data_IF_706334880331
#
_entry.id   IF_706334880331
#
_cell.length_a   1.000
_cell.length_b   1.000
_cell.length_c   1.000
_cell.angle_alpha   90.00
_cell.angle_beta   90.00
_cell.angle_gamma   90.00
#
_symmetry.space_group_name_H-M   'P 1'
#
loop_
_entity.id
_entity.type
_entity.pdbx_description
1 polymer ?
#
# COMPACT_ATOMS: atom_id res chain seq x y z
N UNK A 1 2.08 13.37 9.20
CA UNK A 1 2.58 12.41 9.53
C UNK A 1 2.74 11.23 8.70
N UNK A 2 3.94 10.59 8.65
CA UNK A 2 4.35 9.94 7.78
C UNK A 2 3.49 8.36 8.14
N UNK A 3 3.25 7.75 9.55
CA UNK A 3 1.94 6.99 9.91
C UNK A 3 0.99 7.36 9.53
N UNK A 4 0.52 8.55 9.26
CA UNK A 4 -0.97 8.78 8.97
C UNK A 4 -0.96 8.68 7.28
N UNK A 5 -0.11 8.69 6.60
CA UNK A 5 0.14 8.59 5.11
C UNK A 5 -0.20 6.77 4.77
N UNK A 6 0.20 6.24 5.35
CA UNK A 6 0.62 4.93 5.04
C UNK A 6 -0.81 4.18 5.85
N UNK A 7 -1.35 4.84 6.66
CA UNK A 7 -2.88 4.19 7.04
C UNK A 7 -3.71 5.30 6.23
N UNK A 8 -3.79 6.14 5.62
CA UNK A 8 -4.66 6.56 4.65
C UNK A 8 -4.63 5.70 2.88
N UNK A 9 -3.29 5.25 3.26
CA UNK A 9 -2.98 4.15 1.76
C UNK A 9 -4.32 2.86 1.86
N UNK A 10 -3.88 2.71 3.25
CA UNK A 10 -4.70 1.27 2.63
C UNK A 10 -6.24 1.69 2.69
N UNK A 11 -6.70 2.92 3.85
CA UNK A 11 -8.29 3.13 3.70
C UNK A 11 -8.88 3.63 2.13
N UNK A 12 -8.11 4.15 1.79
CA UNK A 12 -8.67 4.65 0.49
C UNK A 12 -8.52 3.30 -0.96
N UNK A 13 -7.57 2.23 -0.98
CA UNK A 13 -7.71 1.41 -1.75
C UNK A 13 -8.84 0.09 -0.92
N UNK A 14 -9.40 0.06 0.11
CA UNK A 14 -10.37 -0.87 0.55
C UNK A 14 -11.71 -0.35 0.07
N UNK A 15 -12.25 -1.18 -0.18
CA UNK A 15 -13.92 -0.63 -0.83
C UNK A 15 -14.54 -1.87 -0.58
N UNK A 16 -15.64 -1.02 0.04
CA UNK A 16 -17.23 -1.71 0.45
C UNK A 16 -17.80 -2.59 -0.70
N UNK A 17 -18.46 -3.96 -0.19
CA UNK A 17 -19.76 -4.08 -1.26
C UNK A 17 -20.54 -3.29 -1.97
N UNK A 18 -20.59 -2.91 -3.28
CA UNK A 18 -21.45 -2.06 -3.83
C UNK A 18 -20.85 -0.04 -3.70
N UNK A 19 -19.55 0.23 -3.32
CA UNK A 19 -18.86 1.14 -2.97
C UNK A 19 -17.75 1.40 -4.10
N UNK A 20 -17.23 2.28 -4.10
CA UNK A 20 -16.48 3.04 -4.73
C UNK A 20 -14.94 3.24 -4.03
N UNK A 21 -13.42 3.17 -4.48
CA UNK A 21 -12.32 3.76 -3.97
C UNK A 21 -12.57 5.60 -4.23
N UNK A 22 -11.85 5.58 -2.87
CA UNK A 22 -11.79 6.89 -2.67
C UNK A 22 -10.44 7.68 -3.94
N UNK A 23 -10.85 7.70 -5.44
CA UNK A 23 -9.80 8.04 -5.89
C UNK A 23 -9.25 9.55 -5.57
N UNK A 24 -9.63 10.42 -5.35
CA UNK A 24 -9.44 11.86 -5.18
C UNK A 24 -8.14 11.98 -3.85
N UNK A 25 -8.50 10.98 -2.91
CA UNK A 25 -8.01 10.76 -1.98
C UNK A 25 -6.96 10.36 -1.76
N UNK A 26 -7.14 8.92 -2.88
CA UNK A 26 -5.73 8.10 -3.63
C UNK A 26 -4.50 9.17 -3.91
N UNK A 27 -5.12 10.01 -5.28
CA UNK A 27 -3.92 11.02 -5.49
C UNK A 27 -3.37 11.57 -4.92
N UNK A 28 -4.03 12.41 -3.81
CA UNK A 28 -3.00 13.46 -3.34
C UNK A 28 -2.18 12.67 -2.30
N UNK A 29 -1.91 11.12 -1.71
CA UNK A 29 -1.00 10.37 -0.99
C UNK A 29 0.39 10.59 -2.34
N UNK A 30 -0.08 10.63 -3.21
CA UNK A 30 1.26 10.18 -4.47
C UNK A 30 1.81 11.63 -5.06
N UNK A 31 3.12 11.71 -5.00
CA UNK A 31 3.58 12.56 -5.76
C UNK A 31 3.06 12.29 -7.62
N UNK A 32 3.34 13.20 -8.38
CA UNK A 32 2.54 13.25 -9.57
C UNK A 32 3.62 12.18 -10.37
N UNK A 33 4.95 11.81 -9.92
CA UNK A 33 6.02 11.32 -10.72
C UNK A 33 6.02 9.96 -10.09
N UNK A 34 5.18 10.02 -9.27
CA UNK A 34 5.09 8.42 -8.64
C UNK A 34 5.04 7.15 -9.47
N UNK A 35 5.63 6.32 -9.07
CA UNK A 35 5.70 4.85 -9.30
C UNK A 35 4.91 3.94 -8.39
N UNK A 36 4.19 3.28 -9.59
CA UNK A 36 3.42 1.97 -8.47
C UNK A 36 3.62 0.87 -9.20
N UNK A 37 4.46 -0.51 -8.56
CA UNK A 37 4.69 -1.56 -9.16
C UNK A 37 4.20 -2.99 -8.84
N UNK A 38 3.59 -3.51 -9.42
CA UNK A 38 2.88 -4.93 -9.34
C UNK A 38 4.08 -6.09 -9.66
N UNK A 39 4.58 -7.14 -9.18
CA UNK A 39 5.16 -8.31 -9.46
C UNK A 39 4.52 -9.31 -9.44
N UNK A 40 4.25 -9.50 -10.58
CA UNK A 40 3.55 -11.60 -10.58
C UNK A 40 4.63 -12.50 -11.15
N UNK A 41 4.57 -13.75 -10.87
CA UNK A 41 5.43 -14.81 -11.51
C UNK A 41 5.47 -14.74 -12.72
N UNK A 42 4.39 -14.14 -13.64
CA UNK A 42 4.55 -13.82 -15.20
C UNK A 42 4.88 -12.85 -15.68
N UNK A 43 4.98 -11.06 -14.70
CA UNK A 43 4.99 -10.13 -15.42
C UNK A 43 5.34 -9.14 -13.76
N UNK A 44 5.79 -8.31 -14.73
CA UNK A 44 6.01 -6.66 -13.68
C UNK A 44 5.15 -5.46 -14.30
N UNK A 45 4.34 -5.18 -13.94
CA UNK A 45 3.48 -4.27 -14.19
C UNK A 45 3.85 -3.03 -13.33
N UNK A 46 4.02 -1.97 -14.27
CA UNK A 46 4.13 -0.52 -13.77
C UNK A 46 3.26 0.53 -13.86
N UNK A 47 2.68 1.08 -13.42
CA UNK A 47 2.17 2.30 -13.14
C UNK A 47 2.32 3.81 -13.05
N UNK A 48 1.57 4.76 -13.59
CA UNK A 48 1.62 6.05 -12.98
C UNK A 48 0.25 5.76 -11.89
N UNK A 49 -0.27 7.37 -11.36
CA UNK A 49 -1.29 6.87 -10.60
C UNK A 49 -2.35 7.14 -11.04
N UNK A 50 -2.90 7.41 -12.26
CA UNK A 50 -4.03 7.28 -13.06
C UNK A 50 -3.80 5.80 -13.88
N UNK A 51 -3.27 4.90 -14.08
CA UNK A 51 -2.93 4.04 -14.65
C UNK A 51 -3.60 3.07 -13.37
N UNK A 52 -2.78 2.87 -12.53
CA UNK A 52 -3.40 2.31 -11.25
C UNK A 52 -4.74 2.37 -10.92
N UNK A 53 -5.15 3.41 -11.03
CA UNK A 53 -6.54 3.97 -10.50
C UNK A 53 -7.48 2.82 -11.22
N UNK A 54 -6.94 3.38 -12.81
CA UNK A 54 -7.49 2.65 -14.22
C UNK A 54 -7.96 0.79 -13.87
N UNK A 55 -6.67 0.46 -13.47
CA UNK A 55 -6.80 -1.22 -13.08
C UNK A 55 -7.74 -1.59 -12.47
N UNK A 56 -7.49 -0.52 -11.22
CA UNK A 56 -8.53 -0.89 -10.27
C UNK A 56 -10.13 -0.93 -10.23
N UNK A 57 -10.41 0.36 -11.27
CA UNK A 57 -11.06 0.48 -11.74
C UNK A 57 -11.78 -1.14 -12.59
N UNK A 58 -10.86 -1.62 -13.77
CA UNK A 58 -11.41 -2.58 -14.24
C UNK A 58 -11.34 -3.88 -13.38
N UNK A 59 -10.59 -4.10 -12.58
CA UNK A 59 -10.66 -4.81 -11.69
C UNK A 59 -12.15 -4.65 -10.48
N UNK A 60 -12.39 -4.03 -10.51
CA UNK A 60 -13.96 -3.97 -10.16
C UNK A 60 -15.39 -4.34 -10.65
N UNK A 61 -15.29 -3.46 -12.17
CA UNK A 61 -15.97 -3.61 -13.17
C UNK A 61 -16.71 -4.67 -13.97
N UNK A 62 -15.18 -5.80 -13.35
CA UNK A 62 -14.94 -7.06 -14.10
C UNK A 62 -15.90 -8.19 -13.10
N UNK A 63 -16.23 -8.01 -12.14
CA UNK A 63 -17.19 -8.38 -10.39
C UNK A 63 -16.15 -9.62 -10.34
N UNK A 64 -14.96 -9.56 -10.77
CA UNK A 64 -13.86 -10.00 -9.55
C UNK A 64 -13.60 -10.09 -8.37
N UNK A 65 -13.61 -8.48 -8.06
CA UNK A 65 -13.61 -8.17 -6.79
C UNK A 65 -15.20 -7.44 -6.67
N UNK A 66 -16.13 -7.74 -5.65
CA UNK A 66 -17.33 -7.07 -5.21
C UNK A 66 -16.99 -6.22 -4.13
N UNK A 67 -16.22 -6.81 -3.08
CA UNK A 67 -15.70 -5.71 -1.88
C UNK A 67 -14.22 -6.33 -1.83
N UNK A 68 -13.15 -5.48 -0.74
CA UNK A 68 -11.72 -5.64 -1.14
C UNK A 68 -11.55 -4.73 0.33
N UNK A 69 -10.99 -5.77 1.31
CA UNK A 69 -10.70 -4.76 2.63
C UNK A 69 -9.26 -5.29 2.82
N UNK A 70 -8.30 -4.34 2.64
CA UNK A 70 -6.75 -4.27 2.93
C UNK A 70 -6.32 -3.84 4.38
N UNK A 71 -6.11 -4.18 5.37
CA UNK A 71 -5.54 -3.70 6.78
C UNK A 71 -4.04 -4.43 6.91
N UNK A 72 -3.12 -2.69 7.17
CA UNK A 72 -1.53 -3.49 8.00
C UNK A 72 -1.53 -4.27 8.92
N UNK A 73 -0.59 -4.95 8.71
CA UNK A 73 -0.55 -5.86 10.12
C UNK A 73 0.55 -5.36 11.08
N UNK A 74 1.74 -4.80 10.24
CA UNK A 74 3.11 -4.22 10.69
C UNK A 74 3.70 -3.79 9.65
N UNK A 75 5.06 -2.97 10.10
CA UNK A 75 5.83 -2.16 9.80
C UNK A 75 6.88 -2.09 10.14
N UNK A 76 8.02 -1.90 9.39
CA UNK A 76 9.25 -1.31 9.37
C UNK A 76 10.01 -0.44 8.54
N UNK A 77 10.05 0.91 9.42
CA UNK A 77 10.04 2.67 9.06
C UNK A 77 11.83 2.95 9.16
N UNK A 78 12.33 3.59 8.29
CA UNK A 78 13.39 4.16 7.93
C UNK A 78 13.39 5.43 7.47
N UNK A 79 13.62 6.23 8.24
CA UNK A 79 14.12 7.67 8.15
C UNK A 79 15.19 8.62 8.04
N UNK A 80 15.17 9.19 7.21
CA UNK A 80 16.39 10.01 6.77
C UNK A 80 16.07 11.73 6.27
N UNK A 81 16.26 12.16 7.40
CA UNK A 81 15.99 13.71 6.53
C UNK A 81 14.46 13.79 6.15
N UNK A 82 14.24 13.95 4.62
CA UNK A 82 12.88 14.03 3.92
C UNK A 82 12.81 13.10 3.03
N UNK A 83 13.40 11.58 3.38
CA UNK A 83 13.41 10.53 2.92
C UNK A 83 12.63 9.73 3.94
N UNK A 84 11.89 8.81 3.70
CA UNK A 84 11.40 7.33 4.41
C UNK A 84 11.56 6.32 3.44
N UNK A 85 11.44 5.07 4.00
CA UNK A 85 11.42 3.65 3.09
C UNK A 85 10.35 3.18 4.39
N UNK A 86 9.11 2.47 3.90
CA UNK A 86 8.22 2.06 4.89
C UNK A 86 8.43 0.87 4.16
N UNK A 87 8.46 -0.95 4.82
CA UNK A 87 7.99 -1.85 4.38
C UNK A 87 6.65 -2.65 5.48
N UNK A 88 5.54 -2.28 4.76
CA UNK A 88 4.58 -2.72 5.30
C UNK A 88 3.72 -3.67 5.31
N UNK A 89 3.66 -4.67 5.79
CA UNK A 89 2.97 -5.85 5.64
C UNK A 89 1.25 -5.87 6.15
N UNK A 90 0.36 -6.53 5.07
CA UNK A 90 -0.71 -6.44 4.94
C UNK A 90 -1.80 -7.38 5.02
N UNK A 91 -2.82 -7.38 5.63
CA UNK A 91 -3.54 -8.72 5.30
C UNK A 91 -4.73 -8.34 4.28
N UNK A 92 -5.23 -8.98 3.37
CA UNK A 92 -6.79 -8.77 2.00
C UNK A 92 -8.03 -9.75 3.23
N UNK A 93 -8.64 -8.91 3.30
CA UNK A 93 -10.25 -9.85 3.65
C UNK A 93 -11.49 -9.19 2.78
N UNK A 94 -12.07 -9.89 2.55
CA UNK A 94 -13.56 -9.71 2.39
C UNK A 94 -13.95 -8.44 2.78
N UNK A 95 -14.30 -8.38 4.53
CA UNK A 95 -14.35 -7.14 4.95
C UNK A 95 -13.58 -7.00 6.16
N UNK A 96 -14.07 -6.06 6.81
CA UNK A 96 -13.18 -5.57 7.96
C UNK A 96 -13.45 -6.88 9.17
N UNK A 97 -14.72 -7.08 9.44
CA UNK A 97 -15.23 -8.18 10.14
C UNK A 97 -15.09 -9.67 9.61
N UNK A 98 -14.59 -9.47 8.33
CA UNK A 98 -14.39 -11.43 8.16
C UNK A 98 -13.37 -12.02 8.85
N UNK A 99 -14.06 -13.10 9.25
CA UNK A 99 -13.08 -14.14 10.28
C UNK A 99 -11.37 -14.47 9.08
N UNK A 100 -11.73 -14.77 8.12
CA UNK A 100 -11.02 -15.53 7.25
C UNK A 100 -9.80 -14.57 6.33
N UNK A 101 -8.91 -14.62 6.26
CA UNK A 101 -7.99 -13.90 5.48
C UNK A 101 -7.73 -14.34 3.85
N UNK A 102 -8.12 -13.75 2.91
CA UNK A 102 -7.78 -13.68 1.51
C UNK A 102 -6.17 -14.12 0.99
N UNK A 103 -5.82 -13.00 1.82
CA UNK A 103 -4.40 -13.24 1.08
C UNK A 103 -3.56 -12.71 2.33
N UNK A 104 -2.05 -12.10 1.83
CA UNK A 104 -1.35 -11.63 2.54
C UNK A 104 0.01 -10.83 1.66
N UNK A 105 0.53 -9.87 2.17
CA UNK A 105 1.49 -9.47 1.67
C UNK A 105 2.44 -8.25 2.23
N UNK A 106 3.64 -8.13 1.10
CA UNK A 106 4.25 -6.88 1.77
C UNK A 106 4.47 -5.87 0.99
N UNK A 107 4.34 -4.17 1.28
CA UNK A 107 4.28 -3.53 0.16
C UNK A 107 5.90 -2.61 0.43
N UNK A 108 6.28 -2.46 -0.14
CA UNK A 108 7.95 -0.84 -0.15
C UNK A 108 7.21 -0.14 -0.18
N UNK A 109 7.67 1.06 0.04
CA UNK A 109 6.69 2.18 0.10
C UNK A 109 7.92 2.96 0.57
N UNK A 110 8.24 3.97 -0.62
CA UNK A 110 9.44 5.06 -0.32
C UNK A 110 8.78 6.11 -0.28
N UNK A 111 8.92 7.31 0.56
CA UNK A 111 8.19 8.73 0.70
C UNK A 111 9.14 9.54 0.65
N UNK A 112 8.62 11.03 0.64
CA UNK A 112 9.36 12.05 -0.10
C UNK A 112 8.63 13.06 1.10
N UNK A 113 9.75 13.95 1.64
CA UNK A 113 9.06 14.48 2.85
C UNK A 113 9.23 16.39 2.21
N UNK A 114 8.21 17.09 1.34
CA UNK A 114 7.90 18.74 0.81
C UNK A 114 6.93 19.39 1.71
N UNK A 115 7.62 20.34 1.93
CA UNK A 115 6.51 21.56 2.62
C UNK A 115 6.11 21.28 3.77
N UNK A 116 6.38 20.05 4.45
CA UNK A 116 5.86 19.09 5.84
C UNK A 116 4.99 18.29 5.40
N UNK A 117 5.11 17.59 4.32
CA UNK A 117 4.46 16.91 4.07
C UNK A 117 4.66 15.93 3.45
N UNK A 118 4.49 14.56 3.65
CA UNK A 118 4.93 13.02 3.06
C UNK A 118 3.91 12.40 2.10
N UNK A 119 4.69 12.37 1.00
CA UNK A 119 4.23 12.00 -0.22
C UNK A 119 4.56 10.88 -0.64
N UNK A 120 3.94 9.83 -1.42
CA UNK A 120 4.40 8.79 -2.12
C UNK A 120 5.20 8.84 -3.10
N UNK A 121 6.39 8.28 -3.06
CA UNK A 121 7.30 8.47 -4.25
C UNK A 121 6.96 7.16 -5.31
N UNK A 122 6.93 6.22 -4.51
CA UNK A 122 6.84 4.41 -5.27
C UNK A 122 6.29 3.48 -4.01
N UNK A 123 5.80 3.13 -4.67
CA UNK A 123 4.77 1.87 -4.31
C UNK A 123 4.88 0.44 -4.95
N UNK A 124 5.83 -0.31 -4.31
CA UNK A 124 5.98 -2.02 -5.06
C UNK A 124 5.41 -3.18 -3.75
N UNK A 125 5.14 -3.87 -4.64
CA UNK A 125 4.26 -4.98 -4.14
C UNK A 125 4.78 -6.55 -5.17
N UNK A 126 4.72 -7.38 -4.25
CA UNK A 126 4.79 -8.98 -5.00
C UNK A 126 3.58 -9.88 -5.29
N UNK A 127 3.07 -10.24 -5.84
CA UNK A 127 1.61 -11.37 -5.71
C UNK A 127 2.14 -12.29 -6.01
N UNK A 128 3.51 -12.30 -5.50
CA UNK A 128 3.94 -13.81 -5.95
C UNK A 128 3.50 -15.21 -5.02
N UNK A 129 3.73 -15.91 -5.89
CA UNK A 129 3.45 -17.62 -5.49
C UNK A 129 2.75 -17.64 -3.70
N UNK A 130 1.66 -18.01 -3.48
CA UNK A 130 1.30 -19.17 -2.02
C UNK A 130 2.19 -19.40 -1.47
N UNK A 131 3.18 -19.94 -1.79
CA UNK A 131 4.89 -20.05 -1.74
C UNK A 131 5.32 -18.63 -0.35
N UNK A 132 5.29 -17.84 -0.99
CA UNK A 132 5.41 -16.65 -0.38
C UNK A 132 4.92 -16.47 1.47
N UNK A 133 4.26 -17.33 1.90
CA UNK A 133 3.73 -17.79 2.94
C UNK A 133 4.90 -16.69 4.40
N UNK A 134 4.68 -15.48 4.39
CA UNK A 134 4.83 -14.59 5.45
C UNK A 134 4.28 -14.84 7.09
N UNK A 135 4.84 -15.13 8.14
CA UNK A 135 4.07 -14.99 9.35
C UNK A 135 4.19 -13.37 9.50
N UNK A 136 3.00 -12.42 10.04
CA UNK A 136 2.75 -11.14 10.74
C UNK A 136 3.64 -11.13 12.14
N UNK A 137 3.55 -12.24 12.48
CA UNK A 137 5.07 -11.88 13.73
C UNK A 137 6.57 -11.74 13.60
N UNK A 138 6.77 -11.46 11.89
CA UNK A 138 8.06 -11.31 11.34
C UNK A 138 8.48 -10.25 11.19
N UNK A 139 7.12 -9.40 11.19
CA UNK A 139 7.00 -7.47 11.35
C UNK A 139 6.45 -7.20 12.10
N UNK A 140 7.40 -7.57 13.36
CA UNK A 140 7.16 -6.28 14.65
C UNK A 140 7.58 -4.79 13.82
N UNK A 141 6.87 -4.01 14.33
CA UNK A 141 6.71 -2.66 14.22
C UNK A 141 8.12 -2.12 14.73
N UNK A 142 8.92 -1.44 13.75
CA UNK A 142 10.34 -0.80 14.00
C UNK A 142 10.19 0.82 13.47
N UNK A 143 11.04 1.40 14.02
CA UNK A 143 11.20 2.55 13.62
C UNK A 143 12.73 3.21 13.91
N UNK A 144 13.23 3.50 12.55
CA UNK A 144 14.93 3.67 12.82
C UNK A 144 15.14 5.19 12.09
N UNK A 145 15.77 5.80 13.04
CA UNK A 145 15.87 7.35 12.48
C UNK A 145 17.39 7.42 12.52
N UNK A 146 18.17 7.87 11.25
CA UNK A 146 19.40 8.29 10.66
C UNK A 146 19.45 9.52 10.47
N UNK A 147 20.63 9.91 11.16
CA UNK A 147 21.12 11.42 11.32
C UNK A 147 20.25 12.28 12.44
N UNK A 148 20.95 13.41 13.08
CA UNK A 148 19.84 14.23 14.26
C UNK A 148 19.04 14.68 13.04
N UNK A 149 18.07 14.03 14.31
CA UNK A 149 16.50 15.21 14.19
C UNK A 149 16.48 17.10 14.32
N UNK A 150 16.53 17.70 13.30
CA UNK A 150 16.57 19.03 13.09
C UNK A 150 15.16 19.11 13.88
#
# INVERSE_FOLDING_TARGET
ELKGVVGKLYQVISVPEGGCPDWEGMAKLFLDCARITRITPEARDEFDVDGFQAMLSELLESGVYTSFFECEVGRRTETFGSMAHVLSAYETKRDAAAPARLGAGVNSIQLVREQGTWRILSLLWDEGDSHLAFSPEQFQNMEIHYGKTR
#
